data_IF_807402420950
#
_entry.id   IF_807402420950
#
_cell.length_a   1.000
_cell.length_b   1.000
_cell.length_c   1.000
_cell.angle_alpha   90.00
_cell.angle_beta   90.00
_cell.angle_gamma   90.00
#
_symmetry.space_group_name_H-M   'P 1'
#
loop_
_entity.id
_entity.type
_entity.pdbx_description
1 polymer ?
#
# COMPACT_ATOMS: atom_id res chain seq x y z
N UNK A 1 3.65 -2.19 -5.14
CA UNK A 1 3.62 -2.28 -3.92
C UNK A 1 3.23 -0.75 -3.37
N UNK A 2 2.30 -0.85 -2.06
CA UNK A 2 2.47 0.70 -1.41
C UNK A 2 2.67 0.12 0.18
N UNK A 3 2.82 1.20 0.54
CA UNK A 3 3.81 1.28 2.10
C UNK A 3 3.45 2.75 2.71
N UNK A 4 2.34 2.01 3.94
CA UNK A 4 1.74 2.79 4.83
C UNK A 4 2.43 2.76 5.85
N UNK A 5 2.11 4.24 6.52
CA UNK A 5 2.22 4.31 8.07
C UNK A 5 1.74 3.63 8.99
N UNK A 6 0.25 3.85 8.29
CA UNK A 6 -0.86 3.43 9.74
C UNK A 6 -1.73 2.03 9.39
N UNK A 7 -2.50 1.89 9.91
CA UNK A 7 -3.57 0.23 9.76
C UNK A 7 -4.57 1.15 8.77
N UNK A 8 -5.01 1.42 9.11
CA UNK A 8 -6.55 2.64 9.04
C UNK A 8 -6.25 2.77 7.69
N UNK A 9 -4.60 3.85 7.27
CA UNK A 9 -4.81 4.30 5.61
C UNK A 9 -4.16 3.03 5.10
N UNK A 10 -3.77 1.89 5.27
CA UNK A 10 -3.47 0.68 4.57
C UNK A 10 -5.20 -0.22 3.93
N UNK A 11 -6.06 -0.20 5.19
CA UNK A 11 -7.41 -0.70 5.01
C UNK A 11 -8.37 0.17 3.74
N UNK A 12 -8.13 1.57 4.29
CA UNK A 12 -8.89 2.60 3.35
C UNK A 12 -8.21 2.66 1.66
N UNK A 13 -6.97 2.77 1.72
CA UNK A 13 -6.28 2.50 0.62
C UNK A 13 -6.45 1.65 -0.26
N UNK A 14 -6.50 0.39 0.39
CA UNK A 14 -6.49 -0.90 -0.23
C UNK A 14 -8.27 -1.00 -1.12
N UNK A 15 -8.91 -0.41 -0.37
CA UNK A 15 -10.25 -0.42 -0.84
C UNK A 15 -10.57 0.74 -1.59
N UNK A 16 -9.93 1.60 -1.63
CA UNK A 16 -10.17 2.90 -2.58
C UNK A 16 -9.30 2.66 -4.09
N UNK A 17 -8.17 1.93 -3.90
CA UNK A 17 -7.35 1.12 -5.10
C UNK A 17 -8.24 0.62 -5.69
N UNK A 18 -9.12 -0.52 -5.57
CA UNK A 18 -10.21 -1.32 -6.19
C UNK A 18 -11.02 -0.23 -6.94
N UNK A 19 -11.66 1.10 -6.04
CA UNK A 19 -12.73 1.47 -6.70
C UNK A 19 -11.91 2.38 -7.94
N UNK A 20 -11.20 3.33 -7.55
CA UNK A 20 -9.82 4.13 -8.21
C UNK A 20 -9.36 3.71 -9.59
N UNK A 21 -8.74 2.44 -9.90
CA UNK A 21 -7.70 1.82 -10.63
C UNK A 21 -8.88 0.61 -11.05
N UNK A 22 -9.96 0.20 -10.64
CA UNK A 22 -11.17 -0.86 -11.60
C UNK A 22 -10.00 -2.24 -11.07
N UNK A 23 -9.19 -2.77 -10.12
CA UNK A 23 -8.84 -3.64 -9.47
C UNK A 23 -9.55 -4.71 -10.02
N UNK A 24 -9.21 -6.36 -10.33
CA UNK A 24 -9.87 -7.66 -10.47
C UNK A 24 -10.27 -7.65 -9.37
N UNK A 25 -9.14 -7.81 -8.08
CA UNK A 25 -8.72 -8.14 -6.96
C UNK A 25 -8.87 -7.60 -5.74
N UNK A 26 -9.09 -7.52 -4.66
CA UNK A 26 -8.88 -6.75 -3.64
C UNK A 26 -7.26 -6.55 -2.93
N UNK A 27 -6.64 -5.65 -3.41
CA UNK A 27 -5.30 -6.22 -2.31
C UNK A 27 -5.16 -6.23 -1.15
N UNK A 28 -4.07 -7.03 -1.13
CA UNK A 28 -3.39 -7.62 0.28
C UNK A 28 -2.99 -6.93 1.17
N UNK A 29 -3.29 -6.79 2.12
CA UNK A 29 -2.91 -5.67 3.44
C UNK A 29 -2.08 -6.80 4.28
N UNK A 30 -0.80 -6.41 4.50
CA UNK A 30 0.12 -7.23 5.54
C UNK A 30 0.91 -6.01 6.10
N UNK A 31 0.90 -6.54 7.56
CA UNK A 31 1.93 -6.03 9.16
C UNK A 31 3.27 -6.22 8.70
N UNK A 32 4.03 -5.30 8.18
CA UNK A 32 5.59 -5.73 8.51
C UNK A 32 5.96 -4.61 10.01
N UNK A 33 6.68 -5.98 10.82
CA UNK A 33 7.70 -5.30 11.43
C UNK A 33 8.80 -4.39 11.14
N UNK A 34 9.15 -3.66 11.72
CA UNK A 34 10.31 -2.90 11.36
C UNK A 34 11.77 -3.29 12.12
N UNK A 35 12.60 -3.64 12.00
CA UNK A 35 13.63 -3.89 12.63
C UNK A 35 14.43 -2.71 13.02
N UNK A 36 14.24 -2.79 14.57
CA UNK A 36 14.83 -1.15 15.02
C UNK A 36 14.84 -1.98 16.71
N UNK A 37 16.05 -1.63 17.35
CA UNK A 37 15.81 -2.21 18.96
C UNK A 37 15.11 -2.06 19.84
N UNK A 38 14.46 -2.18 20.36
CA UNK A 38 13.72 -2.16 21.74
C UNK A 38 12.21 -1.67 22.03
N UNK A 39 11.29 -1.46 20.82
CA UNK A 39 10.00 -1.31 20.69
C UNK A 39 9.03 -2.18 19.59
N UNK A 40 8.33 -3.18 19.89
CA UNK A 40 7.72 -3.98 18.96
C UNK A 40 6.61 -2.99 18.54
N UNK A 41 6.48 -1.64 18.75
CA UNK A 41 5.36 -0.58 18.65
C UNK A 41 5.18 -0.10 17.07
N UNK A 42 6.64 -0.49 16.13
CA UNK A 42 6.64 0.44 15.31
C UNK A 42 6.60 -0.77 14.15
N UNK A 43 5.40 -0.47 13.44
CA UNK A 43 5.34 -1.45 12.11
C UNK A 43 4.72 -0.55 11.12
N UNK A 44 4.92 -1.34 9.77
CA UNK A 44 4.44 -0.71 8.67
C UNK A 44 3.54 -1.67 7.81
N UNK A 45 2.70 -0.38 7.33
CA UNK A 45 1.41 -1.80 6.82
C UNK A 45 1.99 -1.34 4.91
N UNK A 46 1.77 -2.70 4.29
CA UNK A 46 1.81 -2.59 2.89
C UNK A 46 0.63 -3.15 2.57
N UNK A 47 0.58 -2.57 1.31
CA UNK A 47 -0.17 -3.08 0.29
C UNK A 47 -0.33 -3.63 -0.92
N UNK A 48 -0.74 -4.50 -1.11
CA UNK A 48 -0.06 -5.77 -2.15
C UNK A 48 -0.91 -5.45 -3.12
N UNK A 49 -0.59 -4.99 -4.59
CA UNK A 49 -1.59 -4.70 -5.75
C UNK A 49 -1.24 -5.64 -7.08
N UNK A 50 -1.71 -6.49 -7.20
CA UNK A 50 -1.53 -7.55 -8.18
C UNK A 50 -1.92 -6.87 -9.63
N UNK A 51 -1.15 -6.41 -10.39
CA UNK A 51 -1.10 -5.85 -11.57
C UNK A 51 -0.63 -6.52 -12.85
N UNK A 52 -0.99 -8.27 -13.28
CA UNK A 52 -0.49 -8.75 -14.21
C UNK A 52 -0.57 -8.58 -15.03
N UNK A 53 -1.30 -6.89 -15.77
CA UNK A 53 -1.38 -6.43 -16.99
C UNK A 53 -0.58 -5.31 -17.18
N UNK A 54 0.08 -5.01 -16.13
CA UNK A 54 1.10 -3.63 -16.04
C UNK A 54 0.12 -2.50 -16.35
N UNK A 55 -1.18 -2.73 -16.14
CA UNK A 55 -2.19 -1.66 -16.54
C UNK A 55 -2.03 -0.42 -15.60
N UNK A 56 -1.45 -0.08 -14.40
CA UNK A 56 -1.10 0.17 -13.32
C UNK A 56 -0.26 1.56 -13.80
N UNK A 57 -0.40 2.79 -14.03
CA UNK A 57 0.64 3.52 -14.14
C UNK A 57 1.60 4.04 -12.55
N UNK A 58 2.72 3.48 -12.77
CA UNK A 58 3.66 4.07 -11.40
C UNK A 58 3.44 5.54 -11.12
N UNK A 59 3.58 6.35 -11.37
CA UNK A 59 3.14 8.05 -10.69
C UNK A 59 1.86 8.13 -10.78
N UNK A 60 0.64 7.30 -11.21
CA UNK A 60 -0.15 7.26 -10.19
C UNK A 60 -0.97 6.32 -9.29
N UNK A 61 0.00 5.42 -9.25
CA UNK A 61 0.50 5.07 -7.39
C UNK A 61 1.32 5.56 -6.64
N UNK A 62 1.91 6.08 -7.02
CA UNK A 62 2.94 6.82 -6.33
C UNK A 62 2.05 8.17 -5.91
N UNK A 63 1.64 9.11 -6.25
CA UNK A 63 0.23 10.04 -6.10
C UNK A 63 -0.74 9.65 -5.24
N UNK A 64 -1.28 8.16 -5.47
CA UNK A 64 -1.90 7.69 -4.40
C UNK A 64 -1.17 7.41 -3.19
N UNK A 65 -0.28 6.77 -3.42
CA UNK A 65 0.26 6.60 -1.89
C UNK A 65 0.74 7.63 -0.78
N UNK A 66 1.18 9.15 -1.94
CA UNK A 66 1.15 9.92 -0.95
C UNK A 66 0.30 11.08 -0.33
N UNK A 67 -1.36 10.43 -1.06
CA UNK A 67 -2.48 10.96 -0.10
C UNK A 67 -2.52 10.41 1.36
N UNK A 68 -1.68 9.46 1.16
CA UNK A 68 -1.99 8.30 2.54
C UNK A 68 -0.91 8.51 3.09
N UNK A 69 -0.18 9.61 3.35
CA UNK A 69 1.18 9.98 3.85
C UNK A 69 2.22 8.78 3.64
N UNK A 70 2.23 7.63 2.57
CA UNK A 70 2.73 6.54 1.80
C UNK A 70 3.76 6.78 0.86
N UNK A 71 4.11 5.49 0.30
CA UNK A 71 5.06 5.59 -1.02
C UNK A 71 4.75 4.55 -1.84
N UNK A 72 4.77 4.43 -3.38
CA UNK A 72 5.17 3.23 -3.98
C UNK A 72 6.69 2.61 -3.77
N UNK A 73 6.57 1.35 -3.25
CA UNK A 73 7.43 0.56 -4.07
C UNK A 73 7.44 -0.21 -5.01
N UNK A 74 8.02 -0.07 -6.03
CA UNK A 74 8.42 -0.79 -6.82
C UNK A 74 9.39 -1.89 -6.76
N UNK A 75 8.40 -3.11 -6.83
CA UNK A 75 9.66 -4.71 -6.58
C UNK A 75 9.75 -5.13 -7.71
#
# INVERSE_FOLDING_TARGET
MLVLPDRDAAEDAAQEVVDRFGLSEEPQVVREALAGEDDAEDAQWLVVIEDPEAALAVPALDAFAAEYDGWHEAG
#
